data_IF_145790902643
#
_entry.id   IF_145790902643
#
_cell.length_a   1.000
_cell.length_b   1.000
_cell.length_c   1.000
_cell.angle_alpha   90.00
_cell.angle_beta   90.00
_cell.angle_gamma   90.00
#
_symmetry.space_group_name_H-M   'P 1'
#
loop_
_entity.id
_entity.type
_entity.pdbx_description
1 polymer ?
#
# COMPACT_ATOMS: atom_id res chain seq x y z
N UNK A 1 -3.74 7.60 58.08
CA UNK A 1 -4.62 6.33 58.49
C UNK A 1 -5.30 6.21 56.98
N UNK A 2 -5.64 5.28 56.10
CA UNK A 2 -5.41 3.85 56.77
C UNK A 2 -5.01 2.95 55.39
N UNK A 3 -4.25 2.20 55.68
CA UNK A 3 -3.79 1.12 54.96
C UNK A 3 -4.42 0.08 54.96
N UNK A 4 -4.86 -0.88 54.32
CA UNK A 4 -5.35 -2.05 54.09
C UNK A 4 -5.00 -3.42 52.78
N UNK A 5 -4.45 -3.56 52.85
CA UNK A 5 -3.75 -4.66 51.82
C UNK A 5 -4.81 -5.73 51.81
N UNK A 6 -4.97 -6.61 50.47
CA UNK A 6 -5.44 -7.57 50.44
C UNK A 6 -4.27 -8.38 48.98
N UNK A 7 -3.55 -8.95 49.66
CA UNK A 7 -2.55 -9.94 48.82
C UNK A 7 -3.60 -11.50 48.71
N UNK A 8 -3.73 -11.70 47.43
CA UNK A 8 -4.16 -13.55 47.01
C UNK A 8 -3.23 -13.68 46.15
N UNK A 9 -2.27 -14.82 45.77
CA UNK A 9 -1.41 -16.19 45.28
C UNK A 9 -2.46 -16.58 44.78
N UNK A 10 -2.30 -16.78 43.69
CA UNK A 10 -2.41 -18.65 42.98
C UNK A 10 -1.64 -19.02 41.79
N UNK A 11 -1.27 -20.44 41.84
CA UNK A 11 0.37 -20.21 41.79
C UNK A 11 0.32 -20.48 39.59
N UNK A 12 1.79 -20.15 39.35
CA UNK A 12 1.95 -21.02 38.17
C UNK A 12 2.20 -22.56 38.38
N UNK A 13 1.72 -23.27 37.08
CA UNK A 13 2.27 -24.81 36.98
C UNK A 13 1.03 -25.30 36.48
N UNK A 14 1.21 -25.58 35.15
CA UNK A 14 0.55 -26.88 34.34
C UNK A 14 0.50 -26.62 32.82
N UNK A 15 1.16 -27.16 31.90
CA UNK A 15 0.84 -28.11 30.79
C UNK A 15 1.85 -27.32 29.91
N UNK A 16 3.25 -28.05 30.19
CA UNK A 16 3.71 -28.43 29.09
C UNK A 16 3.60 -29.99 28.92
N UNK A 17 2.77 -30.26 27.36
CA UNK A 17 2.83 -32.25 26.68
C UNK A 17 3.63 -31.69 25.34
N UNK A 18 4.53 -32.26 25.52
CA UNK A 18 5.12 -32.06 23.93
C UNK A 18 4.50 -33.69 23.30
N UNK A 19 4.64 -33.69 22.56
CA UNK A 19 3.79 -34.30 21.05
C UNK A 19 4.62 -34.45 20.11
N UNK A 20 5.89 -35.21 20.48
CA UNK A 20 6.80 -35.57 18.92
C UNK A 20 6.19 -37.08 18.48
N UNK A 21 5.73 -36.54 16.89
CA UNK A 21 5.63 -37.62 16.12
C UNK A 21 6.58 -37.14 14.55
N UNK A 22 7.50 -37.99 14.38
CA UNK A 22 8.64 -38.31 13.83
C UNK A 22 7.75 -38.49 12.33
N UNK A 23 7.95 -38.42 10.98
CA UNK A 23 8.36 -39.58 10.18
C UNK A 23 9.13 -39.48 9.04
N UNK A 24 9.82 -40.38 8.95
CA UNK A 24 11.01 -40.52 8.25
C UNK A 24 10.81 -39.96 6.39
N UNK A 25 11.62 -39.76 5.61
CA UNK A 25 11.15 -40.13 4.01
C UNK A 25 11.73 -41.05 3.16
N UNK A 26 10.73 -41.07 2.29
CA UNK A 26 10.85 -42.27 1.33
C UNK A 26 11.59 -41.50 0.12
N UNK A 27 12.50 -42.08 0.09
CA UNK A 27 13.52 -42.18 -1.44
C UNK A 27 13.14 -43.44 -2.44
N UNK A 28 12.97 -42.86 -3.30
CA UNK A 28 12.25 -43.39 -4.67
C UNK A 28 13.42 -42.86 -5.81
N UNK A 29 14.81 -43.63 -6.16
CA UNK A 29 15.43 -43.33 -7.14
C UNK A 29 15.16 -44.75 -7.74
N UNK A 30 15.22 -44.67 -9.34
CA UNK A 30 15.56 -45.14 -10.49
C UNK A 30 15.12 -44.62 -11.86
N UNK A 31 15.59 -44.68 -12.73
CA UNK A 31 17.04 -45.44 -13.56
C UNK A 31 16.94 -44.53 -14.90
N UNK A 32 18.38 -44.37 -15.21
CA UNK A 32 18.45 -44.10 -17.09
C UNK A 32 18.11 -45.37 -17.80
N UNK A 33 18.17 -45.04 -18.60
CA UNK A 33 18.47 -45.68 -19.78
C UNK A 33 18.59 -44.56 -21.19
N UNK A 34 19.27 -44.52 -21.64
CA UNK A 34 19.76 -44.20 -23.23
C UNK A 34 19.23 -45.56 -24.14
N UNK A 35 19.15 -44.56 -25.54
CA UNK A 35 19.50 -45.30 -26.62
C UNK A 35 19.42 -44.19 -27.50
N UNK A 36 20.51 -44.32 -28.53
CA UNK A 36 20.95 -43.19 -29.78
C UNK A 36 20.37 -44.65 -30.75
N UNK A 37 19.73 -44.11 -32.07
CA UNK A 37 20.06 -44.31 -33.56
C UNK A 37 19.93 -43.64 -34.18
N UNK A 38 20.56 -43.31 -35.19
CA UNK A 38 21.47 -42.50 -36.34
C UNK A 38 20.13 -42.69 -37.26
N UNK A 39 20.49 -42.17 -38.63
CA UNK A 39 20.65 -42.12 -40.16
C UNK A 39 19.37 -42.15 -41.16
N UNK A 40 19.15 -41.24 -42.18
CA UNK A 40 18.78 -41.85 -43.21
C UNK A 40 17.97 -40.29 -43.73
N UNK A 41 18.93 -39.35 -44.65
CA UNK A 41 18.56 -38.28 -45.73
C UNK A 41 17.38 -39.41 -47.07
N UNK A 42 17.14 -38.81 -47.50
CA UNK A 42 16.77 -38.53 -48.87
C UNK A 42 15.18 -37.90 -49.17
N UNK A 43 15.68 -37.01 -50.46
CA UNK A 43 15.41 -36.00 -51.44
C UNK A 43 13.99 -36.44 -51.75
N UNK A 44 12.86 -35.57 -52.34
CA UNK A 44 11.74 -35.20 -53.72
C UNK A 44 10.42 -35.29 -53.25
N UNK A 45 9.85 -34.31 -53.56
CA UNK A 45 9.72 -33.53 -54.51
C UNK A 45 8.34 -33.60 -54.66
N UNK A 46 7.79 -32.24 -55.18
CA UNK A 46 6.34 -32.04 -55.94
C UNK A 46 5.06 -32.55 -56.02
N UNK A 47 4.37 -31.58 -55.76
CA UNK A 47 3.32 -30.95 -56.45
C UNK A 47 1.61 -31.64 -56.06
N UNK A 48 0.54 -30.56 -55.54
CA UNK A 48 -0.59 -30.58 -56.15
C UNK A 48 -1.66 -30.86 -55.71
N UNK A 49 -2.63 -30.44 -55.25
CA UNK A 49 -3.71 -29.81 -55.36
C UNK A 49 -5.23 -31.04 -55.24
N UNK A 50 -6.00 -30.41 -54.56
CA UNK A 50 -7.47 -31.14 -54.63
C UNK A 50 -8.68 -31.72 -53.99
N UNK A 51 -9.24 -30.34 -53.44
CA UNK A 51 -10.85 -30.40 -53.20
C UNK A 51 -11.18 -32.05 -52.63
N UNK A 52 -12.72 -32.23 -52.04
CA UNK A 52 -13.81 -32.48 -52.38
C UNK A 52 -14.43 -33.38 -50.88
N UNK A 53 -15.22 -33.20 -50.31
CA UNK A 53 -16.09 -34.17 -50.01
C UNK A 53 -15.99 -35.42 -49.32
N UNK A 54 -16.08 -35.80 -48.10
CA UNK A 54 -17.44 -36.49 -47.96
C UNK A 54 -18.00 -36.60 -46.69
N UNK A 55 -19.38 -36.41 -46.01
CA UNK A 55 -19.86 -36.66 -45.20
C UNK A 55 -20.40 -38.29 -45.01
N UNK A 56 -19.89 -38.46 -43.47
CA UNK A 56 -20.93 -39.83 -43.52
C UNK A 56 -21.15 -39.93 -42.14
N UNK A 57 -22.12 -40.45 -41.65
CA UNK A 57 -22.99 -40.42 -40.84
C UNK A 57 -22.75 -42.18 -40.17
N UNK A 58 -22.49 -42.35 -39.09
CA UNK A 58 -23.05 -43.62 -38.30
C UNK A 58 -22.90 -42.50 -36.93
N UNK A 59 -23.96 -43.41 -36.37
CA UNK A 59 -24.85 -43.14 -35.46
C UNK A 59 -24.24 -44.79 -34.07
N UNK A 60 -23.59 -44.53 -33.30
CA UNK A 60 -23.86 -45.82 -32.33
C UNK A 60 -23.82 -45.82 -31.16
N UNK A 61 -24.57 -45.29 -30.27
CA UNK A 61 -24.63 -45.95 -28.88
C UNK A 61 -24.02 -45.93 -27.71
N UNK A 62 -24.13 -45.18 -26.98
CA UNK A 62 -24.22 -45.64 -24.94
C UNK A 62 -22.63 -46.39 -24.63
N UNK A 63 -21.66 -45.37 -23.58
CA UNK A 63 -21.72 -45.50 -22.47
C UNK A 63 -20.89 -44.42 -21.59
N UNK A 64 -21.97 -44.16 -21.01
CA UNK A 64 -21.68 -43.09 -20.02
C UNK A 64 -21.20 -43.97 -18.70
N UNK A 65 -19.43 -43.64 -18.52
CA UNK A 65 -19.42 -43.96 -17.08
C UNK A 65 -19.61 -42.84 -15.95
N UNK A 66 -20.41 -42.95 -15.17
CA UNK A 66 -20.94 -42.20 -14.40
C UNK A 66 -19.29 -41.81 -13.66
N UNK A 67 -19.00 -40.30 -13.82
CA UNK A 67 -17.85 -39.61 -12.70
C UNK A 67 -18.53 -39.51 -11.82
N UNK A 68 -18.27 -40.19 -10.64
CA UNK A 68 -18.51 -39.86 -9.40
C UNK A 68 -17.97 -38.63 -9.32
N UNK A 69 -18.46 -37.11 -8.80
CA UNK A 69 -18.20 -36.18 -8.31
C UNK A 69 -17.96 -36.44 -6.98
N UNK A 70 -16.24 -36.62 -6.84
CA UNK A 70 -15.56 -36.78 -5.39
C UNK A 70 -16.38 -34.97 -5.49
N UNK A 71 -17.03 -34.78 -4.41
CA UNK A 71 -16.61 -33.43 -3.61
C UNK A 71 -15.71 -32.85 -2.96
N UNK A 72 -14.88 -32.18 -3.63
CA UNK A 72 -13.45 -31.64 -2.65
C UNK A 72 -14.30 -30.76 -1.70
N UNK A 73 -14.52 -31.06 -0.60
CA UNK A 73 -14.13 -30.05 0.47
C UNK A 73 -12.87 -29.62 0.74
N UNK A 74 -12.95 -28.35 -0.34
CA UNK A 74 -11.81 -26.93 -0.09
C UNK A 74 -12.26 -27.04 1.43
N UNK A 75 -11.02 -27.11 2.46
CA UNK A 75 -10.91 -26.43 3.48
C UNK A 75 -10.47 -24.91 3.12
N UNK A 76 -11.77 -24.17 3.55
CA UNK A 76 -11.42 -22.81 3.48
C UNK A 76 -10.59 -22.32 4.32
N UNK A 77 -9.45 -22.20 3.51
CA UNK A 77 -8.53 -21.23 4.24
C UNK A 77 -9.49 -19.77 4.42
N UNK A 78 -9.47 -19.40 5.56
CA UNK A 78 -9.99 -17.98 6.05
C UNK A 78 -8.77 -16.99 5.95
N UNK A 79 -8.61 -16.95 4.98
CA UNK A 79 -7.80 -15.59 4.21
C UNK A 79 -8.46 -14.19 4.86
N UNK A 80 -8.22 -13.69 6.04
CA UNK A 80 -8.50 -12.31 6.19
C UNK A 80 -8.61 -11.25 5.63
N UNK A 81 -8.92 -11.17 4.06
CA UNK A 81 -8.11 -10.57 2.82
C UNK A 81 -9.32 -9.48 3.24
N UNK A 82 -8.47 -7.89 3.08
CA UNK A 82 -9.45 -7.02 3.01
C UNK A 82 -10.66 -7.12 2.07
N UNK A 83 -10.58 -7.65 0.96
CA UNK A 83 -11.77 -7.89 0.12
C UNK A 83 -12.59 -8.91 0.59
N UNK A 84 -12.84 -9.94 1.15
CA UNK A 84 -13.54 -11.01 2.16
C UNK A 84 -14.34 -10.64 2.75
N UNK A 85 -13.56 -9.14 3.76
CA UNK A 85 -14.44 -8.88 4.58
C UNK A 85 -15.17 -7.76 4.23
N UNK A 86 -14.83 -6.72 3.02
CA UNK A 86 -16.17 -6.28 2.42
C UNK A 86 -17.04 -6.87 1.91
N UNK A 87 -16.59 -8.02 1.12
CA UNK A 87 -17.85 -9.28 0.58
C UNK A 87 -18.94 -9.52 1.56
N UNK A 88 -18.42 -10.04 3.22
CA UNK A 88 -19.29 -10.58 4.11
C UNK A 88 -20.12 -9.35 4.42
N UNK A 89 -19.51 -8.10 4.31
CA UNK A 89 -20.82 -6.96 4.72
C UNK A 89 -22.20 -7.62 4.23
N UNK A 90 -23.00 -7.03 4.83
CA UNK A 90 -24.35 -6.94 4.24
C UNK A 90 -25.00 -6.01 2.64
N UNK A 91 -25.51 -6.27 2.07
CA UNK A 91 -25.44 -6.12 0.53
C UNK A 91 -26.09 -4.88 0.83
N UNK A 92 -26.76 -3.83 1.74
CA UNK A 92 -27.36 -2.58 0.88
C UNK A 92 -25.54 -1.91 1.56
N UNK A 93 -24.71 -1.93 2.41
CA UNK A 93 -23.73 -1.56 2.81
C UNK A 93 -22.20 -1.52 1.78
N UNK A 94 -22.01 -2.64 1.46
CA UNK A 94 -21.23 -3.51 0.48
C UNK A 94 -20.64 -2.01 -0.21
N UNK A 95 -21.71 -1.42 -1.26
CA UNK A 95 -20.91 -0.64 -2.22
C UNK A 95 -20.70 0.60 -1.86
N UNK A 96 -20.61 1.11 -0.63
CA UNK A 96 -20.17 1.94 0.56
C UNK A 96 -18.61 1.88 0.90
N UNK A 97 -18.72 0.53 1.25
CA UNK A 97 -17.14 0.26 1.65
C UNK A 97 -16.43 0.33 0.14
N UNK A 98 -16.89 -0.35 -0.51
CA UNK A 98 -15.89 -0.27 -2.48
C UNK A 98 -15.70 1.22 -2.72
N UNK A 99 -16.74 1.95 -2.03
CA UNK A 99 -16.72 3.15 -2.81
C UNK A 99 -15.22 4.32 -1.93
N UNK A 100 -15.43 3.82 -0.37
CA UNK A 100 -14.18 4.05 0.97
C UNK A 100 -12.67 3.34 0.37
N UNK A 101 -12.98 2.34 -1.03
CA UNK A 101 -11.57 1.57 -1.19
C UNK A 101 -11.24 0.76 -0.09
N UNK A 102 -11.60 0.06 1.19
CA UNK A 102 -11.31 -0.78 1.76
C UNK A 102 -10.99 -2.18 1.84
N UNK A 103 -11.98 -2.54 0.32
CA UNK A 103 -11.50 -3.89 -0.51
C UNK A 103 -10.31 -3.61 -0.96
N UNK A 104 -9.48 -3.02 -0.97
CA UNK A 104 -8.10 -2.22 -1.78
C UNK A 104 -7.36 -1.14 -0.64
N UNK A 105 -7.10 -1.79 0.71
CA UNK A 105 -6.52 -0.73 1.63
C UNK A 105 -5.06 0.11 0.89
N UNK A 106 -4.22 -0.50 0.04
CA UNK A 106 -3.03 0.51 -0.34
C UNK A 106 -2.84 1.54 -0.19
N UNK A 107 -4.28 1.95 -0.65
CA UNK A 107 -4.10 4.05 -0.55
C UNK A 107 -4.14 4.51 1.10
N UNK A 108 -5.07 4.01 1.76
CA UNK A 108 -4.53 4.64 3.25
C UNK A 108 -3.81 4.26 4.10
N UNK A 109 -2.85 3.10 3.86
CA UNK A 109 -1.72 2.75 4.52
C UNK A 109 -1.20 4.16 3.46
N UNK A 110 -0.55 4.21 2.40
CA UNK A 110 0.09 5.28 1.72
C UNK A 110 -0.19 6.74 2.51
N UNK A 111 -1.64 6.97 2.59
CA UNK A 111 -2.09 8.01 3.23
C UNK A 111 -1.58 8.21 4.94
N UNK A 112 -1.37 6.89 5.77
CA UNK A 112 -1.32 7.17 6.70
C UNK A 112 0.52 7.21 7.60
N UNK A 113 1.06 6.39 6.51
CA UNK A 113 2.13 6.05 7.04
C UNK A 113 3.13 7.65 7.26
N UNK A 114 3.18 8.25 6.42
CA UNK A 114 3.85 10.02 6.42
C UNK A 114 3.40 10.15 8.03
N UNK A 115 2.28 9.73 8.72
CA UNK A 115 1.31 10.57 9.91
C UNK A 115 2.35 9.97 10.98
N UNK A 116 2.47 8.47 10.83
CA UNK A 116 3.43 7.41 11.11
C UNK A 116 4.22 8.01 11.94
N UNK A 117 4.94 8.65 10.48
CA UNK A 117 6.74 8.69 10.92
C UNK A 117 7.10 9.91 11.33
N UNK A 118 5.96 10.85 11.07
CA UNK A 118 6.25 12.59 11.98
C UNK A 118 5.95 12.12 13.42
N UNK A 119 4.41 11.16 14.07
CA UNK A 119 4.47 11.12 15.21
C UNK A 119 5.59 10.40 15.88
N UNK A 120 6.22 9.14 15.34
CA UNK A 120 7.24 8.85 16.18
C UNK A 120 8.59 9.62 15.99
N UNK A 121 8.87 10.39 15.25
CA UNK A 121 10.04 11.31 15.28
C UNK A 121 9.73 12.68 16.14
N UNK A 122 8.53 13.24 16.41
CA UNK A 122 8.17 13.75 17.51
C UNK A 122 8.12 13.43 18.95
N UNK A 123 8.18 11.76 19.30
CA UNK A 123 7.77 11.32 20.39
C UNK A 123 9.26 11.46 20.74
N UNK A 124 8.96 11.70 22.31
CA UNK A 124 10.83 11.92 23.52
C UNK A 124 11.42 10.82 23.10
N UNK A 125 12.77 11.01 23.04
CA UNK A 125 13.72 10.37 23.51
C UNK A 125 13.63 8.71 24.25
N UNK A 126 13.97 7.63 23.96
CA UNK A 126 13.38 6.31 24.83
C UNK A 126 12.23 6.01 24.50
N UNK A 127 11.05 6.62 24.25
CA UNK A 127 9.63 6.37 24.09
C UNK A 127 9.03 5.60 23.12
N UNK A 128 7.95 4.96 22.97
CA UNK A 128 7.27 4.61 22.39
C UNK A 128 6.50 5.76 21.26
N UNK A 129 6.33 5.87 20.28
CA UNK A 129 5.00 6.68 19.30
C UNK A 129 3.67 6.70 20.61
N UNK A 130 2.96 7.73 20.34
CA UNK A 130 2.12 7.62 21.33
C UNK A 130 0.85 6.84 20.45
N UNK A 131 0.29 6.26 21.15
CA UNK A 131 -0.82 5.03 20.54
C UNK A 131 -2.23 5.30 20.12
N UNK A 132 -2.60 6.47 21.60
CA UNK A 132 -3.87 6.79 20.86
C UNK A 132 -3.72 7.97 19.49
N UNK A 133 -2.78 8.54 18.90
CA UNK A 133 -2.56 9.79 18.47
C UNK A 133 -2.58 8.84 16.78
N UNK A 134 -2.03 7.95 17.13
CA UNK A 134 -1.36 6.46 15.66
C UNK A 134 -3.04 6.19 15.73
N UNK A 135 -3.92 5.58 16.34
CA UNK A 135 -5.31 5.50 16.29
C UNK A 135 -5.84 6.23 15.92
N UNK A 136 -5.76 7.58 16.06
CA UNK A 136 -6.34 8.32 16.16
C UNK A 136 -6.51 9.45 14.25
N UNK A 137 -5.32 8.80 13.73
CA UNK A 137 -4.99 9.11 12.65
C UNK A 137 -4.91 7.93 11.62
N UNK A 138 -5.05 6.80 12.36
CA UNK A 138 -5.77 5.85 11.45
C UNK A 138 -6.65 6.28 11.14
N UNK A 139 -7.25 6.57 11.82
CA UNK A 139 -9.14 6.77 12.07
C UNK A 139 -9.05 7.62 10.66
N UNK A 140 -8.46 8.92 10.88
CA UNK A 140 -8.68 9.96 10.02
C UNK A 140 -8.17 9.66 8.34
N UNK A 141 -7.41 8.45 8.03
CA UNK A 141 -6.55 8.77 7.07
C UNK A 141 -7.70 7.70 6.50
N UNK A 142 -7.95 6.77 7.04
CA UNK A 142 -9.13 5.42 6.52
C UNK A 142 -10.55 6.86 6.05
N UNK A 143 -11.23 7.83 7.25
CA UNK A 143 -11.96 8.75 6.54
C UNK A 143 -11.39 9.37 5.67
N UNK A 144 -10.77 10.37 5.42
CA UNK A 144 -9.62 11.13 4.49
C UNK A 144 -9.93 10.54 2.96
N UNK A 145 -9.38 9.60 3.28
CA UNK A 145 -8.86 8.27 1.85
C UNK A 145 -10.61 8.34 1.19
N UNK A 146 -11.47 7.63 1.99
CA UNK A 146 -12.65 7.56 1.56
C UNK A 146 -13.37 8.09 1.29
N UNK A 147 -12.79 9.63 1.57
CA UNK A 147 -13.86 11.02 1.23
C UNK A 147 -13.33 11.65 -0.08
N UNK A 148 -11.66 11.46 -0.19
CA UNK A 148 -10.97 11.22 -2.00
C UNK A 148 -11.23 10.48 -2.66
N UNK A 149 -11.68 9.53 -2.29
CA UNK A 149 -12.21 8.59 -2.92
C UNK A 149 -13.74 8.77 -3.89
N UNK A 150 -14.69 8.66 -2.75
CA UNK A 150 -15.76 9.54 -2.99
C UNK A 150 -15.84 10.89 -3.86
N UNK A 151 -15.23 11.28 -3.82
CA UNK A 151 -15.22 12.77 -4.39
C UNK A 151 -14.40 12.53 -6.16
N UNK A 152 -13.49 11.54 -6.11
CA UNK A 152 -12.63 11.57 -7.20
C UNK A 152 -14.41 10.63 -7.98
N UNK A 153 -14.37 9.81 -7.71
CA UNK A 153 -15.74 8.89 -8.24
C UNK A 153 -16.73 9.42 -8.63
N UNK A 154 -17.28 10.84 -7.98
CA UNK A 154 -17.98 11.65 -7.96
C UNK A 154 -17.86 12.49 -9.43
N UNK A 155 -16.81 12.79 -9.90
CA UNK A 155 -15.92 13.58 -10.78
C UNK A 155 -15.76 12.80 -11.78
N UNK A 156 -15.65 11.80 -11.95
CA UNK A 156 -14.87 11.20 -12.77
C UNK A 156 -16.41 10.10 -13.34
N UNK A 157 -17.37 10.09 -12.88
CA UNK A 157 -18.70 8.88 -13.42
C UNK A 157 -18.87 8.92 -14.35
N UNK A 158 -18.48 9.91 -15.51
CA UNK A 158 -18.76 9.45 -17.39
C UNK A 158 -17.28 8.89 -17.68
N UNK A 159 -16.46 9.14 -16.97
CA UNK A 159 -14.93 9.07 -17.48
C UNK A 159 -14.66 7.27 -17.01
N UNK A 160 -14.84 7.09 -15.95
CA UNK A 160 -14.97 6.12 -15.83
C UNK A 160 -15.89 4.75 -15.88
N UNK A 161 -16.82 5.07 -16.60
CA UNK A 161 -17.97 4.37 -17.30
C UNK A 161 -16.55 3.50 -18.47
N UNK A 162 -16.11 4.50 -19.09
CA UNK A 162 -15.70 4.26 -20.40
C UNK A 162 -14.02 3.36 -20.19
N UNK A 163 -13.89 3.16 -19.23
CA UNK A 163 -12.40 2.63 -18.28
C UNK A 163 -12.59 1.01 -17.91
N UNK A 164 -12.23 -0.06 -18.43
CA UNK A 164 -12.45 -1.18 -18.26
C UNK A 164 -12.45 -1.66 -16.71
N UNK A 165 -11.36 -1.09 -16.10
CA UNK A 165 -10.63 -1.10 -14.73
C UNK A 165 -11.57 -0.38 -13.80
N UNK A 166 -12.12 0.58 -14.63
CA UNK A 166 -13.31 1.66 -13.46
C UNK A 166 -14.58 1.09 -13.46
N UNK A 167 -14.95 1.50 -14.56
CA UNK A 167 -16.44 0.71 -15.04
C UNK A 167 -17.24 0.37 -13.93
N UNK A 168 -16.49 -0.65 -13.04
CA UNK A 168 -17.53 -1.56 -11.74
C UNK A 168 -17.43 -1.11 -10.34
N UNK A 169 -16.62 0.79 -10.60
CA UNK A 169 -16.79 1.20 -9.50
C UNK A 169 -18.28 1.63 -8.83
N UNK A 170 -18.71 1.51 -7.76
CA UNK A 170 -19.93 1.85 -7.10
C UNK A 170 -21.19 3.45 -7.66
N UNK A 171 -20.46 4.41 -8.16
CA UNK A 171 -20.92 5.40 -8.67
C UNK A 171 -20.97 5.18 -10.27
N UNK A 172 -20.11 4.43 -10.89
CA UNK A 172 -19.96 4.50 -12.48
C UNK A 172 -20.93 3.55 -12.55
N UNK A 173 -21.09 2.63 -12.10
CA UNK A 173 -22.06 1.32 -12.29
C UNK A 173 -23.23 1.62 -11.69
N UNK A 174 -23.77 2.69 -11.25
CA UNK A 174 -24.51 3.03 -10.60
C UNK A 174 -25.49 2.40 -9.58
N UNK A 175 -24.42 1.52 -8.78
CA UNK A 175 -25.00 0.86 -7.58
C UNK A 175 -25.40 2.42 -6.71
N UNK A 176 -24.60 3.11 -6.65
CA UNK A 176 -24.62 4.49 -5.72
C UNK A 176 -25.33 5.43 -6.15
N UNK A 177 -26.32 6.19 -5.89
CA UNK A 177 -26.50 7.59 -6.92
C UNK A 177 -25.60 8.74 -6.00
N UNK A 178 -25.45 9.73 -7.05
CA UNK A 178 -24.50 10.64 -6.40
C UNK A 178 -25.38 11.25 -5.57
N UNK A 179 -26.24 11.43 -5.28
CA UNK A 179 -27.23 12.05 -3.88
C UNK A 179 -26.75 10.95 -3.16
N UNK A 180 -26.25 9.41 -2.89
CA UNK A 180 -26.09 9.11 -2.06
C UNK A 180 -24.99 9.07 -1.47
N UNK A 181 -23.78 9.22 -2.64
CA UNK A 181 -22.38 9.63 -1.99
C UNK A 181 -22.44 10.83 -1.40
N UNK A 182 -23.27 12.00 -2.14
CA UNK A 182 -22.88 13.20 -1.28
C UNK A 182 -23.51 12.97 0.40
N UNK A 183 -24.29 12.62 -0.04
CA UNK A 183 -24.65 11.91 1.57
C UNK A 183 -23.54 11.32 2.83
N UNK A 184 -23.28 10.30 2.18
CA UNK A 184 -22.23 9.54 2.92
C UNK A 184 -20.42 10.31 2.65
N UNK A 185 -20.31 11.20 1.87
CA UNK A 185 -19.07 12.04 1.93
C UNK A 185 -19.52 13.16 2.55
N UNK A 186 -20.49 13.32 3.26
CA UNK A 186 -20.92 14.44 4.29
C UNK A 186 -20.64 14.05 5.50
N UNK A 187 -21.57 12.28 6.06
CA UNK A 187 -20.72 11.81 7.06
C UNK A 187 -19.27 11.69 7.36
N UNK A 188 -18.56 11.05 6.70
CA UNK A 188 -17.09 10.77 6.53
C UNK A 188 -16.89 12.02 6.55
N UNK A 189 -17.03 13.77 6.27
CA UNK A 189 -16.24 14.91 6.50
C UNK A 189 -16.62 15.53 7.89
N UNK A 190 -18.16 14.61 8.31
CA UNK A 190 -18.08 15.21 9.76
C UNK A 190 -17.28 14.31 10.47
N UNK A 191 -17.09 13.24 10.60
CA UNK A 191 -16.36 12.24 11.54
C UNK A 191 -15.09 12.84 11.73
N UNK A 192 -14.55 13.35 9.99
CA UNK A 192 -12.78 13.19 9.87
C UNK A 192 -13.29 14.67 10.54
N UNK A 193 -13.80 15.86 10.75
CA UNK A 193 -13.95 16.81 11.50
C UNK A 193 -13.25 16.97 13.00
N UNK A 194 -14.54 15.82 13.63
CA UNK A 194 -14.65 15.58 14.67
C UNK A 194 -13.12 15.17 15.25
N UNK A 195 -12.76 13.93 14.68
CA UNK A 195 -11.24 13.78 15.04
C UNK A 195 -10.38 14.87 14.83
N UNK A 196 -10.39 15.66 13.64
CA UNK A 196 -9.28 17.31 13.57
C UNK A 196 -9.69 17.84 15.02
N UNK A 197 -11.05 17.87 15.57
CA UNK A 197 -11.43 18.68 16.63
C UNK A 197 -11.03 18.39 17.78
N UNK A 198 -10.50 16.64 17.92
CA UNK A 198 -9.24 16.25 18.84
C UNK A 198 -7.77 16.69 18.86
N UNK A 199 -7.38 17.23 18.10
CA UNK A 199 -6.51 17.82 18.28
C UNK A 199 -6.20 19.52 18.60
N UNK A 200 -4.79 19.95 19.02
CA UNK A 200 -4.47 21.09 19.47
C UNK A 200 -5.25 21.88 18.38
N UNK A 201 -5.31 23.48 18.57
CA UNK A 201 -5.41 24.03 17.85
C UNK A 201 -4.37 24.49 16.66
N UNK A 202 -2.91 24.59 16.56
CA UNK A 202 -2.13 24.77 15.81
C UNK A 202 -2.34 23.68 14.64
N UNK A 203 -2.59 22.23 14.84
CA UNK A 203 -3.08 21.19 13.95
C UNK A 203 -4.51 21.58 13.57
N UNK A 204 -5.21 22.04 13.96
CA UNK A 204 -6.82 22.04 13.71
C UNK A 204 -6.52 22.97 12.23
N UNK A 205 -5.68 24.10 12.36
CA UNK A 205 -5.23 25.16 11.62
C UNK A 205 -4.92 24.48 10.18
N UNK A 206 -3.49 23.77 10.79
CA UNK A 206 -2.39 23.56 9.50
C UNK A 206 -3.81 21.95 8.80
N UNK A 207 -4.50 21.74 9.51
CA UNK A 207 -5.85 20.65 8.87
C UNK A 207 -6.39 21.30 7.98
N UNK A 208 -7.33 22.84 8.33
CA UNK A 208 -7.60 22.95 7.57
C UNK A 208 -7.25 23.42 6.19
N UNK A 209 -5.93 24.13 6.42
CA UNK A 209 -5.56 24.09 5.35
C UNK A 209 -5.17 23.47 4.56
N UNK A 210 -4.89 22.30 4.69
CA UNK A 210 -4.99 20.90 3.64
C UNK A 210 -6.07 20.66 2.90
N UNK A 211 -7.30 21.26 2.82
CA UNK A 211 -8.35 20.73 2.39
C UNK A 211 -8.23 21.62 0.90
N UNK A 212 -7.68 22.90 1.02
CA UNK A 212 -7.13 23.34 -0.64
C UNK A 212 -6.41 22.44 -1.36
N UNK A 213 -5.63 21.63 -0.90
CA UNK A 213 -4.81 20.78 -1.46
C UNK A 213 -6.12 19.58 -1.90
N UNK A 214 -7.01 19.39 -0.90
CA UNK A 214 -7.82 18.40 -1.40
C UNK A 214 -9.02 18.43 -2.13
N UNK A 215 -9.23 19.68 -2.64
CA UNK A 215 -9.90 20.21 -3.39
C UNK A 215 -9.36 20.74 -4.90
N UNK A 216 -8.20 20.93 -5.09
CA UNK A 216 -7.40 21.24 -6.05
C UNK A 216 -7.02 20.12 -6.68
N UNK A 217 -6.65 19.33 -6.13
CA UNK A 217 -5.92 17.59 -6.63
C UNK A 217 -6.72 17.04 -7.55
N UNK A 218 -7.89 16.66 -7.64
CA UNK A 218 -8.88 15.93 -8.42
C UNK A 218 -8.84 17.01 -9.79
N UNK A 219 -8.72 18.37 -9.71
CA UNK A 219 -8.46 18.94 -11.49
C UNK A 219 -7.28 18.52 -11.75
N UNK A 220 -6.32 18.59 -11.06
CA UNK A 220 -4.64 18.90 -12.11
C UNK A 220 -4.51 18.21 -12.95
N UNK A 221 -5.25 16.91 -12.85
CA UNK A 221 -5.13 15.57 -14.02
C UNK A 221 -5.79 16.37 -15.75
N UNK A 222 -6.43 17.14 -15.63
CA UNK A 222 -6.75 17.68 -16.46
C UNK A 222 -5.86 18.93 -17.10
N UNK A 223 -5.24 19.45 -15.82
CA UNK A 223 -4.36 20.96 -16.35
C UNK A 223 -2.99 20.66 -16.33
N UNK A 224 -2.70 19.38 -15.50
CA UNK A 224 -0.92 19.49 -15.89
C UNK A 224 -0.93 18.11 -16.05
N UNK A 225 0.68 17.81 -16.52
CA UNK A 225 1.14 16.51 -16.50
C UNK A 225 1.66 16.13 -15.22
N UNK A 226 1.72 16.91 -13.92
CA UNK A 226 2.48 16.90 -12.85
C UNK A 226 0.93 16.27 -11.90
N UNK A 227 -0.41 15.73 -11.89
CA UNK A 227 -1.18 15.46 -10.81
C UNK A 227 -0.51 14.98 -9.89
N UNK A 228 0.46 14.04 -10.24
CA UNK A 228 1.41 13.07 -8.73
C UNK A 228 1.92 14.02 -7.58
N UNK A 229 2.58 15.44 -8.11
CA UNK A 229 3.25 15.73 -6.95
C UNK A 229 2.27 16.50 -6.71
N UNK A 230 0.79 17.10 -6.88
CA UNK A 230 0.20 17.64 -6.06
C UNK A 230 -0.86 16.49 -5.42
N UNK A 231 -1.11 15.46 -5.45
CA UNK A 231 -1.07 14.59 -4.69
C UNK A 231 -0.46 13.78 -3.71
N UNK A 232 1.29 13.92 -4.10
CA UNK A 232 1.83 13.95 -3.04
C UNK A 232 2.14 14.66 -1.92
N UNK A 233 1.78 16.29 -2.68
CA UNK A 233 1.58 17.62 -1.71
C UNK A 233 0.31 17.10 -0.30
N UNK A 234 -0.38 16.45 -0.74
CA UNK A 234 -2.07 16.42 -0.05
C UNK A 234 -1.59 14.93 0.62
N UNK A 235 -0.61 13.83 0.11
CA UNK A 235 -1.36 12.77 0.71
C UNK A 235 -0.29 12.65 1.93
N UNK A 236 1.02 13.45 1.82
CA UNK A 236 2.50 13.49 2.96
C UNK A 236 2.03 15.41 3.99
N UNK A 237 0.96 15.15 3.84
CA UNK A 237 0.67 16.75 4.42
C UNK A 237 0.60 16.07 5.98
N UNK A 238 -0.07 15.29 6.74
CA UNK A 238 0.32 14.06 7.53
C UNK A 238 1.71 14.25 8.26
N UNK A 239 3.03 14.63 7.29
CA UNK A 239 3.98 14.30 8.12
C UNK A 239 4.21 15.77 8.71
N UNK A 240 3.71 16.53 8.53
CA UNK A 240 3.36 18.19 9.04
C UNK A 240 2.61 17.93 10.39
N UNK A 241 1.06 17.50 10.13
CA UNK A 241 -0.03 17.24 11.13
C UNK A 241 0.38 16.56 12.04
N UNK A 242 1.31 15.39 11.70
CA UNK A 242 1.80 14.05 13.02
C UNK A 242 2.21 14.67 13.57
N UNK A 243 3.25 16.18 13.54
CA UNK A 243 4.33 16.23 14.31
C UNK A 243 3.48 17.14 15.40
N UNK A 244 2.86 18.35 14.38
CA UNK A 244 1.85 19.19 15.45
C UNK A 244 1.09 19.09 16.00
N UNK A 245 0.53 17.57 16.12
CA UNK A 245 -0.45 16.92 17.23
C UNK A 245 0.73 16.52 17.79
N UNK A 246 1.84 15.94 18.51
CA UNK A 246 2.70 16.15 18.85
C UNK A 246 3.15 17.02 20.01
N UNK A 247 3.70 18.30 19.32
CA UNK A 247 4.30 19.05 19.72
C UNK A 247 3.79 20.24 20.05
N UNK A 248 2.29 20.74 19.66
CA UNK A 248 2.01 21.91 19.36
C UNK A 248 2.20 22.88 18.31
N UNK A 249 3.49 22.89 17.54
CA UNK A 249 4.00 23.34 16.26
C UNK A 249 4.85 22.47 15.67
N UNK A 250 5.21 23.16 14.20
CA UNK A 250 6.13 22.33 13.30
C UNK A 250 7.42 22.68 14.11
N UNK A 251 8.79 22.15 13.93
CA UNK A 251 9.73 22.61 13.94
C UNK A 251 10.05 22.14 12.68
N UNK A 252 10.27 23.28 11.72
CA UNK A 252 10.63 23.24 9.99
C UNK A 252 11.68 22.45 10.02
N UNK A 253 12.63 22.84 10.62
CA UNK A 253 14.20 22.00 10.10
C UNK A 253 13.93 20.20 9.75
N UNK A 254 13.04 19.84 10.45
CA UNK A 254 12.40 18.45 10.85
C UNK A 254 11.18 17.86 9.47
N UNK A 255 10.58 18.99 9.84
CA UNK A 255 9.39 18.47 9.33
C UNK A 255 9.14 18.73 7.75
N UNK A 256 9.72 20.07 7.07
CA UNK A 256 9.87 19.97 5.61
C UNK A 256 10.90 18.75 5.01
N UNK A 257 11.92 18.71 5.12
CA UNK A 257 12.74 17.20 4.87
C UNK A 257 11.88 16.51 4.37
N UNK A 258 11.14 16.02 5.51
CA UNK A 258 10.39 14.61 5.95
C UNK A 258 8.81 14.51 5.14
N UNK A 259 8.47 15.91 4.74
CA UNK A 259 7.10 15.92 3.93
C UNK A 259 7.79 16.25 2.29
N UNK A 260 8.63 16.91 2.15
CA UNK A 260 9.53 16.80 0.95
C UNK A 260 9.70 15.17 0.58
N UNK A 261 10.45 14.18 1.44
CA UNK A 261 10.64 13.03 1.17
C UNK A 261 9.45 12.46 0.92
N UNK A 262 8.58 12.60 1.82
CA UNK A 262 6.81 12.04 0.96
C UNK A 262 6.11 12.27 -0.05
N UNK A 263 6.50 13.82 -0.63
CA UNK A 263 6.49 14.21 -2.13
C UNK A 263 6.96 13.52 -2.71
N UNK A 264 8.45 13.56 -3.13
CA UNK A 264 9.17 12.49 -3.72
C UNK A 264 8.80 11.25 -3.56
N UNK A 265 8.83 10.09 -2.77
CA UNK A 265 8.09 8.97 -2.96
C UNK A 265 6.88 8.87 -3.55
N UNK A 266 5.77 9.62 -3.06
CA UNK A 266 4.82 9.72 -3.61
C UNK A 266 4.35 9.99 -5.39
N UNK A 267 5.36 10.88 -5.98
CA UNK A 267 6.06 10.86 -7.07
C UNK A 267 6.68 9.23 -7.86
N UNK A 268 7.42 8.57 -6.89
CA UNK A 268 7.64 7.31 -6.94
C UNK A 268 6.63 6.13 -7.24
N UNK A 269 5.96 5.88 -6.38
CA UNK A 269 5.07 5.16 -6.56
C UNK A 269 3.76 5.56 -7.20
N UNK A 270 3.30 6.36 -7.54
CA UNK A 270 2.27 6.67 -8.33
C UNK A 270 2.40 7.57 -10.00
N UNK A 271 3.94 7.38 -10.05
CA UNK A 271 4.09 7.27 -11.49
C UNK A 271 4.48 5.81 -12.20
N UNK A 272 4.37 5.13 -11.20
CA UNK A 272 4.50 3.57 -11.31
C UNK A 272 3.23 3.45 -11.62
N UNK A 273 2.28 3.59 -10.36
CA UNK A 273 0.71 3.40 -10.74
C UNK A 273 -0.13 4.02 -11.78
N UNK A 274 0.46 4.81 -11.91
CA UNK A 274 -0.38 5.56 -13.54
C UNK A 274 0.64 4.94 -14.85
N UNK A 275 1.22 4.06 -15.03
CA UNK A 275 1.35 3.22 -16.17
C UNK A 275 0.61 1.89 -16.48
N UNK A 276 -0.46 1.70 -15.22
CA UNK A 276 -1.28 0.69 -15.67
C UNK A 276 -2.49 1.02 -16.53
N UNK A 277 -2.39 2.48 -16.54
CA UNK A 277 -3.86 3.28 -17.06
C UNK A 277 -3.34 4.10 -18.25
N UNK A 278 -1.93 3.94 -18.52
CA UNK A 278 -1.43 5.27 -19.99
C UNK A 278 -1.84 5.04 -21.25
N UNK A 279 -2.85 3.84 -21.53
CA UNK A 279 -3.66 3.72 -22.96
C UNK A 279 -4.84 4.48 -22.99
N UNK A 280 -5.36 4.17 -21.66
CA UNK A 280 -6.76 4.61 -21.58
C UNK A 280 -6.97 6.14 -21.13
N UNK A 281 -5.97 6.71 -20.51
CA UNK A 281 -5.62 8.43 -19.72
C UNK A 281 -5.13 8.89 -21.52
N UNK A 282 -4.19 8.40 -22.24
CA UNK A 282 -4.57 9.09 -23.34
C UNK A 282 -5.79 9.10 -24.03
N UNK A 283 -6.92 8.24 -24.66
CA UNK A 283 -8.09 8.17 -24.94
C UNK A 283 -9.05 9.41 -24.27
N UNK A 284 -9.08 8.77 -23.29
CA UNK A 284 -9.83 9.80 -21.97
C UNK A 284 -9.31 11.76 -21.91
N UNK A 285 -8.02 11.98 -22.49
CA UNK A 285 -7.43 12.87 -22.74
C UNK A 285 -6.67 13.44 -20.66
N UNK A 286 -7.05 12.30 -20.26
CA UNK A 286 -6.27 12.91 -18.84
C UNK A 286 -4.77 12.67 -18.54
N UNK A 287 -4.28 13.76 -17.84
CA UNK A 287 -2.59 13.60 -17.90
C UNK A 287 -2.06 13.00 -16.49
N UNK A 288 -0.71 12.63 -17.06
CA UNK A 288 0.11 11.87 -15.57
C UNK A 288 1.27 11.86 -15.93
N UNK A 289 2.57 12.01 -15.05
CA UNK A 289 3.35 11.46 -15.14
C UNK A 289 4.39 10.47 -15.89
N UNK A 290 3.38 9.44 -16.24
CA UNK A 290 3.47 8.35 -16.63
C UNK A 290 3.54 8.85 -18.33
N UNK A 291 2.41 9.17 -19.08
CA UNK A 291 2.58 9.92 -20.27
C UNK A 291 3.60 10.91 -20.10
N UNK A 292 4.14 11.79 -19.20
CA UNK A 292 5.01 12.76 -19.51
C UNK A 292 6.51 12.33 -20.04
N UNK A 293 6.71 11.13 -18.97
CA UNK A 293 7.82 10.59 -18.69
C UNK A 293 8.66 9.25 -19.71
N UNK A 294 7.52 8.43 -20.34
CA UNK A 294 7.14 7.53 -21.38
C UNK A 294 8.57 6.72 -20.95
N UNK A 295 9.37 6.51 -22.18
CA UNK A 295 10.36 5.71 -21.82
C UNK A 295 11.63 6.11 -20.62
N UNK A 296 11.80 7.55 -20.65
CA UNK A 296 12.46 8.23 -19.48
C UNK A 296 12.03 7.66 -17.63
N UNK A 297 10.87 7.01 -17.49
CA UNK A 297 10.64 6.99 -16.78
C UNK A 297 11.68 6.68 -15.38
N UNK A 298 12.59 5.26 -15.60
CA UNK A 298 13.07 4.88 -14.72
C UNK A 298 14.08 6.29 -14.24
N UNK A 299 14.95 6.38 -15.38
CA UNK A 299 16.44 7.83 -14.95
C UNK A 299 15.14 8.98 -13.68
N UNK A 300 13.87 9.83 -14.20
CA UNK A 300 12.77 10.57 -13.51
C UNK A 300 12.80 10.05 -12.15
N UNK A 301 12.61 8.65 -11.78
CA UNK A 301 12.51 7.88 -10.47
C UNK A 301 13.65 7.68 -9.59
N UNK A 302 14.63 7.73 -10.16
CA UNK A 302 15.79 7.66 -10.04
C UNK A 302 15.90 8.51 -9.55
N UNK A 303 16.10 9.84 -9.59
CA UNK A 303 16.04 11.23 -9.43
C UNK A 303 15.54 11.71 -7.90
N UNK A 304 14.39 10.72 -7.96
CA UNK A 304 13.18 11.19 -7.20
C UNK A 304 13.54 10.41 -6.08
N UNK A 305 14.24 8.92 -6.04
CA UNK A 305 14.25 8.12 -5.27
C UNK A 305 15.74 9.02 -4.36
N UNK A 306 16.83 9.36 -5.00
CA UNK A 306 18.10 9.85 -4.83
C UNK A 306 16.95 11.52 -3.74
N UNK A 307 16.70 12.06 -4.31
CA UNK A 307 15.84 13.55 -3.47
C UNK A 307 15.39 13.21 -2.37
N UNK A 308 14.36 11.74 -2.43
CA UNK A 308 14.03 11.63 -0.73
C UNK A 308 14.63 11.01 -0.47
N UNK A 309 15.70 10.49 -0.33
CA UNK A 309 17.16 9.16 0.88
C UNK A 309 17.76 10.79 0.95
N UNK A 310 17.84 11.99 0.47
CA UNK A 310 18.80 12.74 0.90
C UNK A 310 17.75 13.62 2.14
N UNK A 311 16.15 13.84 1.75
CA UNK A 311 15.63 14.66 2.59
C UNK A 311 15.27 13.59 3.74
N UNK A 312 15.05 12.76 3.69
CA UNK A 312 15.04 11.61 5.03
C UNK A 312 16.61 11.42 5.70
N UNK A 313 17.76 11.65 5.57
CA UNK A 313 18.58 11.64 5.98
C UNK A 313 18.61 13.47 6.55
N UNK A 314 18.43 13.95 5.86
CA UNK A 314 18.29 15.84 6.38
C UNK A 314 17.39 15.94 7.83
N UNK A 315 16.14 15.23 7.52
CA UNK A 315 15.40 14.56 8.89
C UNK A 315 15.92 14.03 9.70
N UNK A 316 16.37 12.96 9.36
CA UNK A 316 17.28 12.08 10.45
C UNK A 316 18.18 13.09 11.27
N UNK A 317 19.08 13.80 10.54
CA UNK A 317 19.81 14.50 11.21
C UNK A 317 20.03 15.28 11.92
N UNK A 318 18.69 16.26 11.78
CA UNK A 318 17.89 17.38 12.70
C UNK A 318 16.71 17.01 13.86
N UNK A 319 16.26 15.78 13.67
CA UNK A 319 15.24 15.15 15.16
C UNK A 319 16.39 14.01 15.12
N UNK A 320 18.23 14.51 15.47
CA UNK A 320 18.91 13.69 15.69
C UNK A 320 19.05 12.00 15.35
N UNK A 321 18.37 11.08 14.92
CA UNK A 321 18.13 10.05 14.98
C UNK A 321 19.55 9.40 15.19
N UNK A 322 19.50 7.80 15.55
CA UNK A 322 20.74 6.94 15.59
C UNK A 322 20.43 5.88 14.70
N UNK A 323 22.10 4.73 14.95
CA UNK A 323 22.44 4.19 14.12
C UNK A 323 20.96 3.04 13.29
N UNK A 324 19.83 2.89 14.08
CA UNK A 324 19.36 1.94 13.49
C UNK A 324 18.58 2.80 12.66
N UNK A 325 18.23 3.55 12.89
CA UNK A 325 17.30 4.49 11.53
C UNK A 325 18.38 4.44 10.42
N UNK A 326 19.17 5.03 10.11
CA UNK A 326 20.23 4.67 9.16
C UNK A 326 20.36 3.35 8.59
N UNK A 327 20.55 2.87 9.31
CA UNK A 327 20.59 1.27 8.85
C UNK A 327 19.41 0.66 8.19
N UNK A 328 18.29 1.23 8.54
CA UNK A 328 16.22 1.01 7.55
C UNK A 328 16.91 1.65 6.48
N UNK A 329 17.31 3.14 6.31
CA UNK A 329 17.26 3.96 5.47
C UNK A 329 18.28 3.16 4.31
N UNK A 330 19.19 2.95 4.62
CA UNK A 330 20.42 1.83 3.59
C UNK A 330 19.04 0.50 2.98
N UNK A 331 18.42 0.34 3.90
CA UNK A 331 17.38 -1.23 3.17
C UNK A 331 16.49 -0.17 2.37
N UNK A 332 15.74 1.44 2.88
CA UNK A 332 14.80 1.66 1.73
C UNK A 332 15.71 1.93 0.42
N UNK A 333 16.51 2.45 0.82
CA UNK A 333 17.05 2.77 -0.63
C UNK A 333 17.78 1.40 -1.42
N UNK A 334 17.78 0.58 -0.91
CA UNK A 334 18.04 -0.97 -1.28
C UNK A 334 16.87 -1.27 -2.36
N UNK A 335 15.82 -1.06 -1.34
CA UNK A 335 14.31 -1.72 -1.81
C UNK A 335 14.17 -0.47 -2.73
N UNK A 336 14.20 0.25 -3.39
CA UNK A 336 13.65 1.42 -3.87
C UNK A 336 14.77 1.28 -5.61
N UNK A 337 15.66 0.91 -5.24
CA UNK A 337 17.15 0.42 -6.15
C UNK A 337 16.32 -0.65 -7.07
N UNK A 338 16.27 -1.34 -5.90
CA UNK A 338 15.92 -2.97 -6.89
C UNK A 338 13.94 -2.84 -7.25
N UNK A 339 13.49 -1.70 -6.69
CA UNK A 339 12.14 -1.14 -7.39
C UNK A 339 11.95 -0.66 -8.93
N UNK A 340 12.72 0.42 -8.89
CA UNK A 340 13.28 0.76 -10.11
C UNK A 340 13.96 0.44 -11.42
N UNK A 341 15.06 -0.43 -10.65
CA UNK A 341 15.64 -1.53 -11.72
C UNK A 341 14.82 -2.33 -12.37
N UNK A 342 14.05 -2.65 -11.72
CA UNK A 342 13.57 -4.28 -12.14
C UNK A 342 12.24 -3.83 -12.26
N UNK A 343 11.69 -2.81 -12.56
CA UNK A 343 10.15 -1.98 -13.36
C UNK A 343 9.99 -2.44 -14.28
N UNK A 344 8.95 -3.07 -14.57
CA UNK A 344 8.58 -3.33 -16.43
C UNK A 344 7.55 -2.14 -16.88
N UNK A 345 7.39 -1.09 -17.20
CA UNK A 345 6.40 0.00 -17.34
C UNK A 345 5.48 -0.29 -18.57
N UNK A 346 5.23 -1.15 -19.41
CA UNK A 346 4.66 -2.21 -20.07
C UNK A 346 4.09 -3.37 -19.54
N UNK A 347 4.00 -3.63 -18.35
CA UNK A 347 3.47 -4.74 -17.57
C UNK A 347 2.07 -4.23 -16.77
N UNK A 348 1.03 -4.43 -16.72
CA UNK A 348 0.18 -3.23 -15.36
C UNK A 348 0.47 -4.16 -14.11
N UNK A 349 0.28 -5.72 -14.26
CA UNK A 349 0.68 -6.80 -12.91
C UNK A 349 1.93 -6.11 -12.02
N UNK A 350 2.97 -5.83 -12.72
CA UNK A 350 4.45 -5.60 -12.76
C UNK A 350 4.10 -3.93 -11.66
N UNK A 351 4.13 -3.15 -12.76
CA UNK A 351 3.25 -1.24 -12.04
C UNK A 351 2.64 -1.83 -11.13
N UNK A 352 1.40 -2.77 -10.77
CA UNK A 352 0.48 -3.03 -9.44
C UNK A 352 1.37 -3.59 -8.13
N UNK A 353 2.45 -4.68 -8.38
CA UNK A 353 3.29 -5.23 -7.13
C UNK A 353 4.17 -4.12 -6.98
N UNK A 354 5.10 -3.69 -7.41
CA UNK A 354 5.81 -2.51 -7.22
C UNK A 354 4.94 -1.45 -6.66
N UNK A 355 3.86 -0.98 -6.52
CA UNK A 355 3.14 0.38 -6.09
C UNK A 355 2.38 -0.46 -5.04
N UNK A 356 2.13 -1.76 -4.32
CA UNK A 356 1.87 -2.40 -3.32
C UNK A 356 3.15 -2.46 -2.26
N UNK A 357 4.11 -2.55 -3.13
CA UNK A 357 5.50 -3.05 -2.03
C UNK A 357 5.45 -1.30 -1.03
N UNK A 358 5.22 -0.39 -1.81
CA UNK A 358 5.50 0.90 -1.25
C UNK A 358 5.18 0.62 0.61
N UNK A 359 3.90 0.28 0.77
CA UNK A 359 3.13 -0.28 2.31
C UNK A 359 4.69 -0.51 3.14
N UNK A 360 5.19 -1.75 2.74
CA UNK A 360 6.19 -2.08 3.69
C UNK A 360 7.41 -1.72 3.53
N UNK A 361 7.58 -0.52 2.24
CA UNK A 361 8.80 0.37 2.60
C UNK A 361 8.41 1.75 3.53
N UNK A 362 7.68 1.62 3.98
CA UNK A 362 6.97 3.26 4.62
C UNK A 362 6.81 2.39 6.08
N UNK A 363 6.14 0.86 6.43
CA UNK A 363 6.59 0.47 7.66
C UNK A 363 7.69 0.42 8.00
N UNK A 364 9.09 -0.79 7.15
CA UNK A 364 10.33 -0.23 7.63
C UNK A 364 10.64 0.83 7.90
N UNK A 365 10.06 2.14 7.16
CA UNK A 365 10.81 3.10 7.72
C UNK A 365 10.31 3.90 9.19
N UNK A 366 8.71 3.24 9.36
CA UNK A 366 8.15 3.86 10.93
C UNK A 366 9.31 2.95 12.21
N UNK A 367 9.06 1.00 11.59
CA UNK A 367 10.01 0.43 12.59
C UNK A 367 11.58 1.39 12.58
N UNK A 368 12.05 1.61 11.62
CA UNK A 368 13.48 2.42 11.65
C UNK A 368 13.41 3.46 12.41
N UNK A 369 12.05 4.60 12.48
CA UNK A 369 12.56 5.84 13.55
C UNK A 369 12.12 5.52 14.77
N UNK A 370 11.29 4.39 15.26
CA UNK A 370 10.79 3.89 15.97
C UNK A 370 11.94 3.42 17.02
N UNK A 371 12.38 2.37 16.21
CA UNK A 371 13.83 1.66 16.94
C UNK A 371 15.13 2.62 16.97
N UNK A 372 15.38 3.73 16.06
CA UNK A 372 16.49 4.83 16.63
C UNK A 372 16.30 5.85 17.66
N UNK A 373 14.39 5.92 17.70
CA UNK A 373 14.24 6.80 18.94
C UNK A 373 14.66 6.10 20.49
N UNK A 374 14.22 4.78 20.07
CA UNK A 374 14.39 4.52 21.54
C UNK A 374 16.08 4.07 21.77
N UNK A 375 16.76 4.14 21.01
CA UNK A 375 18.16 3.70 20.82
C UNK A 375 18.89 5.13 21.52
N UNK A 376 18.02 6.43 21.59
CA UNK A 376 18.88 7.46 21.98
C UNK A 376 18.82 7.83 23.59
N UNK A 377 17.66 7.24 24.46
CA UNK A 377 17.80 7.09 25.79
C UNK A 377 18.47 6.21 26.21
N UNK A 378 19.09 5.00 25.54
CA UNK A 378 20.15 3.61 26.14
C UNK A 378 21.59 4.14 25.62
N UNK A 379 21.46 5.01 24.70
CA UNK A 379 23.21 5.92 24.56
C UNK A 379 23.24 7.10 25.42
N UNK A 380 22.44 7.93 25.83
CA UNK A 380 22.91 8.95 27.03
C UNK A 380 22.87 8.10 27.90
N UNK A 381 22.09 7.45 28.65
CA UNK A 381 22.38 6.51 29.97
C UNK A 381 23.59 5.76 29.98
N UNK A 382 24.26 5.38 28.82
CA UNK A 382 25.37 4.91 28.84
C UNK A 382 26.41 5.95 29.08
N UNK A 383 26.35 7.09 28.21
CA UNK A 383 27.33 7.96 27.87
C UNK A 383 27.79 9.02 29.97
N UNK A 384 26.48 8.88 30.32
CA UNK A 384 25.91 9.34 31.24
C UNK A 384 26.93 8.49 32.87
N UNK A 385 26.65 6.91 32.67
CA UNK A 385 27.95 6.45 33.65
C UNK A 385 28.80 6.00 33.52
N UNK A 386 29.52 6.38 32.48
CA UNK A 386 30.87 6.51 31.97
C UNK A 386 31.14 7.87 32.72
N UNK A 387 30.25 8.46 32.58
CA UNK A 387 30.84 10.35 32.97
C UNK A 387 31.14 9.78 34.34
N UNK A 388 30.18 9.36 34.67
CA UNK A 388 30.19 8.71 36.22
C UNK A 388 31.30 8.46 37.32
N UNK A 389 31.61 7.44 36.03
CA UNK A 389 32.96 6.30 36.43
C UNK A 389 34.46 7.26 36.29
N UNK A 390 34.46 8.23 35.31
CA UNK A 390 35.51 8.90 35.88
C UNK A 390 35.76 10.51 36.15
#
# INVERSE_FOLDING_TARGET
MLQAKLSSRLPLNALLRIHHGAYAPCVHSLSNRFFNTEGGRTRGGLHSDCSVLRRVIYSQSAFRPSLCKTQHYGTRSFSLSSAAVVNSAPAPVRPYLRLMRLDKPIGTWLLYLPCTWSIALASDPGCLPHLGLLSLFGTGALLMRGAGCTINDMWDKDFDKKVVRTAARPIASGEISRMQALVFLGGQLSLALGILLCLNYYSIALGAASLSLVFTYPLMKRITYWPQFVLGLTFNWGALLGWAAVKGSCDWSVCLPLYFSGVMWTLIYDTIYAHQDKEDDVKVGVKSTALRFQEQTKPWLSGFAVAMMSGLVAAGVNAEQTLPYYAVLCTVGIHLTHQIYTLEISRPEDCWKKFVSNRNLGLLLFLGIVAGNLWKERRDTLLQNEEMFR
#
